data_IF_079472625750
#
_entry.id   IF_079472625750
#
_cell.length_a   1.000
_cell.length_b   1.000
_cell.length_c   1.000
_cell.angle_alpha   90.00
_cell.angle_beta   90.00
_cell.angle_gamma   90.00
#
_symmetry.space_group_name_H-M   'P 1'
#
loop_
_entity.id
_entity.type
_entity.pdbx_description
1 polymer ?
#
# COMPACT_ATOMS: atom_id res chain seq x y z
N UNK A 1 11.44 4.75 -12.51
CA UNK A 1 10.73 5.27 -11.52
C UNK A 1 9.31 5.49 -12.24
N UNK A 2 8.63 6.41 -11.08
CA UNK A 2 7.16 6.45 -10.98
C UNK A 2 6.97 7.31 -10.90
N UNK A 3 6.01 7.82 -11.89
CA UNK A 3 5.05 9.38 -11.30
C UNK A 3 3.91 9.21 -10.92
N UNK A 4 4.11 9.49 -9.73
CA UNK A 4 2.73 9.40 -8.33
C UNK A 4 2.08 10.80 -8.13
N UNK A 5 0.84 10.55 -7.45
CA UNK A 5 0.17 11.54 -7.16
C UNK A 5 -0.75 11.02 -5.75
N UNK A 6 -1.60 11.48 -5.13
CA UNK A 6 -2.53 11.39 -3.86
C UNK A 6 -3.78 11.51 -4.86
N UNK A 7 -3.84 12.24 -6.05
CA UNK A 7 -5.06 13.44 -6.53
C UNK A 7 -4.88 14.56 -5.99
N UNK A 8 -4.25 14.95 -5.04
CA UNK A 8 -4.29 16.25 -4.26
C UNK A 8 -3.18 17.45 -4.79
N UNK A 9 -2.64 18.35 -3.29
CA UNK A 9 -1.62 18.89 -4.05
C UNK A 9 0.01 18.63 -4.88
N UNK A 10 0.53 17.75 -4.08
CA UNK A 10 1.50 16.76 -4.59
C UNK A 10 1.33 15.89 -5.52
N UNK A 11 2.40 16.14 -6.27
CA UNK A 11 3.02 15.22 -7.56
C UNK A 11 4.22 15.12 -7.69
N UNK A 12 5.52 13.71 -7.47
CA UNK A 12 6.43 13.46 -7.51
C UNK A 12 7.10 12.55 -7.94
N UNK A 13 8.19 11.95 -7.82
CA UNK A 13 9.06 10.73 -8.69
C UNK A 13 8.77 9.84 -7.51
N UNK A 14 8.29 8.80 -7.36
CA UNK A 14 9.03 7.66 -6.68
C UNK A 14 9.64 6.37 -7.61
N UNK A 15 11.45 6.47 -6.70
CA UNK A 15 12.14 5.69 -7.17
C UNK A 15 11.62 4.43 -6.52
N UNK A 16 11.69 3.46 -6.88
CA UNK A 16 11.80 2.30 -5.98
C UNK A 16 12.79 1.25 -7.09
N UNK A 17 14.02 1.05 -5.56
CA UNK A 17 15.27 0.21 -5.95
C UNK A 17 15.15 -1.28 -6.32
N UNK A 18 16.29 -1.85 -6.59
CA UNK A 18 15.90 -3.54 -6.39
C UNK A 18 16.21 -3.95 -5.13
N UNK A 19 15.79 -5.21 -5.05
CA UNK A 19 15.36 -5.86 -3.89
C UNK A 19 16.54 -6.24 -3.27
N UNK A 20 17.05 -6.18 -2.28
CA UNK A 20 17.90 -6.26 -1.50
C UNK A 20 18.35 -8.32 -1.69
N UNK A 21 19.23 -8.69 -0.86
CA UNK A 21 19.23 -10.19 -0.84
C UNK A 21 18.08 -11.27 0.18
N UNK A 22 17.28 -10.36 0.87
CA UNK A 22 15.97 -10.78 1.06
C UNK A 22 14.16 -10.46 0.82
N UNK A 23 14.78 -9.51 -0.25
CA UNK A 23 13.53 -9.20 -1.21
C UNK A 23 12.92 -8.05 -0.45
N UNK A 24 13.81 -7.30 0.04
CA UNK A 24 13.14 -5.86 0.30
C UNK A 24 13.71 -4.94 -0.24
N UNK A 25 12.37 -4.08 -0.59
CA UNK A 25 12.84 -2.85 -1.71
C UNK A 25 12.97 -1.67 -1.06
N UNK A 26 14.08 -0.89 -1.13
CA UNK A 26 14.28 0.55 -0.83
C UNK A 26 13.35 1.42 -1.88
N UNK A 27 12.88 2.53 -0.94
CA UNK A 27 12.50 3.41 -2.11
C UNK A 27 12.49 4.57 -1.21
N UNK A 28 12.19 6.20 -2.33
CA UNK A 28 12.33 7.32 -2.17
C UNK A 28 11.46 7.92 -2.92
N UNK A 29 10.87 9.06 -2.55
CA UNK A 29 10.09 10.34 -3.42
C UNK A 29 11.36 11.81 -3.33
N UNK A 30 11.47 12.09 -4.66
CA UNK A 30 12.28 13.10 -5.02
C UNK A 30 11.67 14.28 -3.84
N UNK A 31 10.46 14.49 -3.76
CA UNK A 31 10.15 15.63 -3.09
C UNK A 31 8.97 14.77 -1.79
N UNK A 32 8.54 16.20 -0.83
CA UNK A 32 7.05 15.78 -0.32
C UNK A 32 7.01 14.48 0.86
N UNK A 33 6.22 13.95 1.74
CA UNK A 33 6.16 12.35 2.64
C UNK A 33 5.15 11.98 1.94
N UNK A 34 5.53 10.73 2.05
CA UNK A 34 4.19 9.96 2.26
C UNK A 34 2.61 10.04 1.85
N UNK A 35 2.78 10.93 3.25
CA UNK A 35 1.19 11.45 3.30
C UNK A 35 0.55 12.23 2.05
N UNK A 36 1.92 12.91 1.56
CA UNK A 36 0.89 14.21 0.59
C UNK A 36 0.72 13.39 -0.46
N UNK A 37 1.22 12.22 -1.11
CA UNK A 37 1.18 10.77 -2.44
C UNK A 37 0.45 10.34 -2.10
N UNK A 38 -0.29 10.26 -0.96
CA UNK A 38 -1.42 8.91 -0.45
C UNK A 38 -3.01 9.77 -1.27
N UNK A 39 -3.39 8.72 -1.72
CA UNK A 39 -4.93 9.02 -1.82
C UNK A 39 -6.01 8.37 -0.46
N UNK A 40 -6.23 9.87 0.19
CA UNK A 40 -6.38 9.40 1.63
C UNK A 40 -8.26 9.16 1.67
N UNK A 41 -8.99 8.57 0.20
CA UNK A 41 -10.36 8.12 0.65
C UNK A 41 -10.03 6.64 0.35
N UNK A 42 -8.78 6.23 -0.18
CA UNK A 42 -8.36 4.81 -0.72
C UNK A 42 -7.93 4.04 0.22
N UNK A 43 -7.84 2.39 0.81
CA UNK A 43 -7.52 1.58 1.64
C UNK A 43 -7.27 0.72 1.17
N UNK A 44 -6.20 0.15 1.51
CA UNK A 44 -5.54 -1.40 1.70
C UNK A 44 -4.96 -2.09 2.44
N UNK A 45 -5.48 -3.13 2.79
CA UNK A 45 -4.68 -4.13 3.73
C UNK A 45 -4.17 -5.40 3.38
N UNK A 46 -3.19 -5.83 3.95
CA UNK A 46 -2.71 -7.37 3.78
C UNK A 46 -2.89 -8.00 5.31
N UNK A 47 -3.74 -8.89 5.20
CA UNK A 47 -3.94 -10.12 6.50
C UNK A 47 -2.85 -11.18 6.48
N UNK A 48 -2.20 -11.48 7.09
CA UNK A 48 -1.77 -12.34 6.83
C UNK A 48 -1.53 -13.52 8.05
N UNK A 49 -1.72 -15.18 8.36
CA UNK A 49 -1.75 -15.59 9.28
C UNK A 49 -0.82 -15.33 10.40
N UNK A 50 -1.56 -15.21 11.86
CA UNK A 50 -0.44 -15.17 12.71
C UNK A 50 0.37 -16.09 13.06
N UNK A 51 0.04 -17.72 12.67
CA UNK A 51 0.65 -18.62 12.91
C UNK A 51 1.16 -19.07 12.05
N UNK A 52 2.44 -19.36 11.50
CA UNK A 52 3.52 -20.04 10.72
C UNK A 52 1.94 -21.64 10.21
N UNK A 53 2.09 -21.78 8.73
CA UNK A 53 1.49 -22.86 8.32
C UNK A 53 0.14 -22.81 8.60
N UNK A 54 -0.78 -21.36 9.40
CA UNK A 54 -1.63 -21.15 9.26
C UNK A 54 -2.60 -21.01 7.81
N UNK A 55 -3.69 -21.28 7.94
CA UNK A 55 -4.48 -21.37 6.28
C UNK A 55 -4.54 -19.43 5.71
N UNK A 56 -4.78 -19.58 4.62
CA UNK A 56 -4.75 -17.95 3.62
C UNK A 56 -6.05 -17.34 4.49
N UNK A 57 -5.82 -16.13 4.60
CA UNK A 57 -6.67 -15.25 4.82
C UNK A 57 -7.90 -15.18 4.14
N UNK A 58 -8.97 -15.61 4.60
CA UNK A 58 -10.04 -15.69 4.39
C UNK A 58 -11.51 -14.60 4.48
N UNK A 59 -12.22 -14.24 3.75
CA UNK A 59 -12.63 -13.12 3.98
C UNK A 59 -14.14 -13.32 5.56
N UNK A 60 -14.11 -14.95 5.04
CA UNK A 60 -15.37 -15.36 6.18
C UNK A 60 -14.70 -15.34 7.48
N UNK A 61 -13.59 -14.41 8.17
CA UNK A 61 -13.25 -13.80 9.24
C UNK A 61 -13.15 -12.60 9.45
N UNK A 62 -14.11 -12.00 8.09
CA UNK A 62 -14.05 -10.32 8.71
C UNK A 62 -15.73 -9.89 8.72
N UNK A 63 -16.00 -8.94 9.84
CA UNK A 63 -17.27 -8.81 10.58
C UNK A 63 -17.40 -7.62 9.96
N UNK A 64 -18.68 -8.63 9.03
CA UNK A 64 -19.36 -7.09 8.02
C UNK A 64 -20.02 -6.01 8.05
N UNK A 65 -20.15 -5.78 9.87
CA UNK A 65 -20.68 -4.74 10.69
C UNK A 65 -19.61 -3.73 10.73
N UNK A 66 -18.23 -4.39 10.46
CA UNK A 66 -17.47 -3.28 10.40
C UNK A 66 -16.94 -2.63 8.93
N UNK A 67 -17.81 -2.51 8.17
CA UNK A 67 -17.74 -2.59 6.85
C UNK A 67 -19.03 -1.72 6.73
N UNK A 68 -19.38 -0.35 5.44
CA UNK A 68 -18.19 0.17 4.93
C UNK A 68 -17.12 0.73 5.77
N UNK A 69 -15.89 0.89 5.56
CA UNK A 69 -14.78 1.47 6.63
C UNK A 69 -14.88 3.03 6.37
N UNK A 70 -15.15 3.86 7.53
CA UNK A 70 -14.94 5.15 7.37
C UNK A 70 -13.88 5.99 6.85
N UNK A 71 -14.54 7.36 6.07
CA UNK A 71 -13.55 8.20 5.72
C UNK A 71 -12.72 8.15 6.79
N UNK A 72 -10.88 7.83 6.46
CA UNK A 72 -9.87 8.55 7.11
C UNK A 72 -9.66 7.21 8.30
N UNK A 73 -10.41 6.11 8.83
CA UNK A 73 -10.14 5.17 9.27
C UNK A 73 -9.29 3.63 8.84
N UNK A 74 -8.02 3.26 9.61
CA UNK A 74 -7.66 2.07 9.17
C UNK A 74 -8.49 1.00 9.11
N UNK A 75 -8.08 0.15 7.95
CA UNK A 75 -8.97 -1.24 7.90
C UNK A 75 -9.23 -2.12 8.90
N UNK A 76 -10.41 -2.74 9.13
CA UNK A 76 -10.83 -3.33 10.04
C UNK A 76 -9.55 -4.51 10.73
N UNK A 77 -9.52 -4.77 11.97
CA UNK A 77 -9.08 -6.25 12.70
C UNK A 77 -9.89 -7.47 11.92
N UNK A 78 -8.85 -8.06 11.00
CA UNK A 78 -9.46 -9.89 11.24
C UNK A 78 -9.23 -10.79 11.96
N UNK A 79 -9.36 -11.43 12.87
CA UNK A 79 -9.47 -12.22 13.63
C UNK A 79 -8.55 -13.45 12.86
N UNK A 80 -7.56 -13.72 13.77
CA UNK A 80 -7.11 -14.82 13.11
C UNK A 80 -5.78 -14.37 12.72
N UNK A 81 -5.42 -12.91 11.96
CA UNK A 81 -4.34 -12.25 11.17
C UNK A 81 -3.86 -11.52 11.63
N UNK A 82 -2.19 -11.09 11.17
CA UNK A 82 -2.01 -9.88 11.32
C UNK A 82 -2.10 -8.93 10.28
N UNK A 83 -2.36 -7.31 10.34
CA UNK A 83 -3.08 -7.10 9.96
C UNK A 83 -2.01 -6.00 8.91
N UNK A 84 -1.37 -5.10 8.15
CA UNK A 84 -0.58 -4.69 7.70
C UNK A 84 -1.30 -3.19 6.31
N UNK A 85 -1.67 -2.03 7.10
CA UNK A 85 -2.15 -1.04 6.48
C UNK A 85 -1.24 -0.77 5.42
N UNK A 86 -1.49 -0.22 3.97
CA UNK A 86 -0.40 0.35 2.95
C UNK A 86 -1.16 1.62 2.24
N UNK A 87 -0.17 2.51 2.47
CA UNK A 87 -0.47 3.69 1.55
C UNK A 87 -0.73 3.71 0.08
N UNK A 88 -1.95 4.04 -0.30
CA UNK A 88 -2.61 4.11 -1.87
C UNK A 88 -2.10 5.55 -2.42
N UNK A 89 -1.09 5.03 -3.68
CA UNK A 89 -0.88 6.35 -4.56
C UNK A 89 -1.33 6.02 -5.53
N UNK A 90 -1.64 6.99 -7.09
CA UNK A 90 -2.07 6.89 -8.05
C UNK A 90 -0.65 6.54 -8.73
N UNK A 91 -0.25 5.83 -9.90
CA UNK A 91 1.00 6.01 -10.55
C UNK A 91 0.08 6.45 -12.28
N UNK A 92 0.42 7.71 -12.57
CA UNK A 92 0.12 8.65 -13.83
C UNK A 92 1.67 8.47 -14.74
N UNK A 93 2.37 7.72 -14.52
CA UNK A 93 3.45 7.70 -15.64
C UNK A 93 4.26 6.80 -14.80
N UNK A 94 5.33 6.35 -15.92
CA UNK A 94 6.29 5.94 -15.71
C UNK A 94 7.39 5.82 -16.63
N UNK A 95 8.41 5.52 -16.19
CA UNK A 95 10.13 5.91 -16.83
C UNK A 95 10.32 4.98 -17.44
N UNK A 96 10.08 5.44 -19.17
CA UNK A 96 10.66 4.19 -20.05
C UNK A 96 12.17 4.42 -19.66
N UNK A 97 12.53 2.90 -19.91
CA UNK A 97 13.97 2.71 -20.24
C UNK A 97 13.85 2.53 -21.44
N UNK A 98 14.87 3.54 -22.27
CA UNK A 98 15.03 3.04 -23.98
C UNK A 98 15.36 1.59 -23.60
N UNK A 99 14.38 0.78 -24.98
CA UNK A 99 15.55 -0.52 -25.03
C UNK A 99 16.51 -0.10 -25.87
N UNK A 100 17.41 -1.14 -25.68
CA UNK A 100 18.91 -0.92 -26.45
C UNK A 100 18.45 -1.76 -27.21
#
# INVERSE_FOLDING_TARGET
>A
RYLVTGGRAVTTVLTVHPADAKGDMLWELDNGSLYDVTHLPCRSARYSPLNPGGSDASPSNAKLRDFPVSPGAEMPAVEGYAKQDYAVLFVIGVESTPRR
#
